data_IF_974960896328
#
_entry.id   IF_974960896328
#
_cell.length_a   1.000
_cell.length_b   1.000
_cell.length_c   1.000
_cell.angle_alpha   90.00
_cell.angle_beta   90.00
_cell.angle_gamma   90.00
#
_symmetry.space_group_name_H-M   'P 1'
#
loop_
_entity.id
_entity.type
_entity.pdbx_description
1 polymer ?
#
# COMPACT_ATOMS: atom_id res chain seq x y z
N UNK A 1 -3.72 -16.92 -25.01
CA UNK A 1 -5.05 -16.05 -23.78
C UNK A 1 -4.17 -14.99 -23.00
N UNK A 2 -4.43 -13.69 -23.30
CA UNK A 2 -3.06 -12.60 -22.88
C UNK A 2 -4.16 -12.18 -21.86
N UNK A 3 -4.24 -12.40 -20.69
CA UNK A 3 -5.13 -11.91 -19.31
C UNK A 3 -5.10 -10.38 -19.87
N UNK A 4 -6.13 -10.07 -19.73
CA UNK A 4 -6.28 -8.50 -19.67
C UNK A 4 -5.83 -7.70 -18.19
N UNK A 5 -4.63 -7.11 -18.14
CA UNK A 5 -3.46 -6.45 -17.30
C UNK A 5 -4.79 -5.61 -16.68
N UNK A 6 -5.01 -5.46 -15.25
CA UNK A 6 -5.52 -4.87 -14.53
C UNK A 6 -5.41 -4.00 -14.46
N UNK A 7 -6.02 -2.53 -14.77
CA UNK A 7 -5.40 -1.24 -14.16
C UNK A 7 -5.14 -1.05 -12.83
N UNK A 8 -3.77 -0.91 -12.82
CA UNK A 8 -3.15 -0.65 -11.72
C UNK A 8 -3.05 0.67 -11.54
N UNK A 9 -3.41 0.86 -9.97
CA UNK A 9 -3.14 2.15 -9.21
C UNK A 9 -1.93 2.36 -8.06
N UNK A 10 -1.13 3.43 -8.52
CA UNK A 10 -0.13 3.60 -7.47
C UNK A 10 -0.57 4.00 -5.96
N UNK A 11 -0.35 3.49 -4.79
CA UNK A 11 -0.66 3.88 -3.62
C UNK A 11 0.34 4.19 -2.82
N UNK A 12 0.16 4.57 -1.57
CA UNK A 12 1.56 4.80 -0.82
C UNK A 12 0.81 4.00 0.64
N UNK A 13 1.31 3.57 1.17
CA UNK A 13 1.76 2.82 2.58
C UNK A 13 2.11 3.61 3.51
N UNK A 14 1.78 4.33 5.16
CA UNK A 14 1.93 4.70 5.59
C UNK A 14 2.26 4.12 6.59
N UNK A 15 3.42 4.66 7.43
CA UNK A 15 3.18 4.43 8.96
C UNK A 15 2.78 6.29 9.66
N UNK A 16 2.10 6.71 10.19
CA UNK A 16 1.78 7.84 10.58
C UNK A 16 2.80 7.98 12.06
N UNK A 17 2.90 7.21 12.84
CA UNK A 17 4.13 7.71 14.42
C UNK A 17 5.07 7.95 13.37
N UNK A 18 6.21 6.88 12.68
CA UNK A 18 7.43 7.13 11.80
C UNK A 18 7.56 8.09 10.60
N UNK A 19 6.52 8.35 9.85
CA UNK A 19 6.62 8.84 8.37
C UNK A 19 7.37 8.34 7.41
N UNK A 20 7.65 6.92 7.83
CA UNK A 20 8.08 5.93 6.51
C UNK A 20 6.49 5.51 5.79
N UNK A 21 7.12 5.29 4.44
CA UNK A 21 6.25 5.22 3.59
C UNK A 21 7.11 4.32 2.61
N UNK A 22 5.81 3.29 2.05
CA UNK A 22 6.34 2.11 1.06
C UNK A 22 5.64 2.29 -0.03
N UNK A 23 6.23 2.49 -1.35
CA UNK A 23 5.19 2.96 -2.64
C UNK A 23 4.73 1.20 -2.95
N UNK A 24 3.62 0.68 -3.08
CA UNK A 24 2.61 -0.21 -3.74
C UNK A 24 1.99 0.25 -4.69
N UNK A 25 1.67 -1.07 -5.26
CA UNK A 25 0.52 -0.80 -6.90
C UNK A 25 -0.77 -1.89 -5.70
N UNK A 26 -1.50 -1.44 -6.34
CA UNK A 26 -3.33 -1.75 -6.12
C UNK A 26 -4.19 -2.30 -7.48
N UNK A 27 -4.42 -3.39 -7.66
CA UNK A 27 -5.40 -3.73 -8.11
C UNK A 27 -6.95 -2.98 -7.96
N UNK A 28 -7.11 -1.81 -8.77
CA UNK A 28 -8.45 -1.58 -8.91
C UNK A 28 -9.47 -2.52 -8.94
N UNK A 29 -9.27 -3.41 -9.72
CA UNK A 29 -10.30 -4.49 -10.41
C UNK A 29 -10.95 -5.64 -9.40
N UNK A 30 -9.71 -5.70 -8.18
CA UNK A 30 -9.53 -6.63 -7.65
C UNK A 30 -10.46 -6.56 -6.06
N UNK A 31 -11.54 -7.58 -5.89
CA UNK A 31 -12.52 -7.06 -4.50
C UNK A 31 -11.77 -7.02 -3.40
N UNK A 32 -10.38 -7.76 -3.28
CA UNK A 32 -9.28 -7.86 -1.91
C UNK A 32 -8.52 -6.17 -1.71
N UNK A 33 -8.88 -5.91 -2.76
CA UNK A 33 -8.52 -4.52 -2.68
C UNK A 33 -9.49 -3.19 -2.64
N UNK A 34 -10.71 -3.33 -2.77
CA UNK A 34 -12.25 -2.26 -2.68
C UNK A 34 -11.33 -1.22 -1.87
N UNK A 35 -11.32 -1.43 -0.48
CA UNK A 35 -10.96 -0.80 0.36
C UNK A 35 -9.53 -0.40 1.10
N UNK A 36 -9.40 0.31 2.19
CA UNK A 36 -7.70 0.77 2.40
C UNK A 36 -7.14 -0.41 2.95
N UNK A 37 -6.23 -0.39 2.26
CA UNK A 37 -4.82 -1.81 2.19
C UNK A 37 -4.25 -0.53 3.52
N UNK A 38 -4.02 -2.27 4.27
CA UNK A 38 -3.27 -2.52 5.51
C UNK A 38 -2.36 -3.57 5.42
N UNK A 39 -0.76 -3.43 5.83
CA UNK A 39 -0.39 -4.23 5.49
C UNK A 39 0.96 -4.38 6.58
N UNK A 40 1.32 -5.28 7.36
CA UNK A 40 2.18 -5.37 8.16
C UNK A 40 3.44 -5.16 7.78
N UNK A 41 4.15 -3.99 7.79
CA UNK A 41 5.74 -3.84 7.22
C UNK A 41 6.66 -3.56 8.03
N UNK A 42 8.23 -3.81 7.55
CA UNK A 42 8.83 -3.49 8.56
C UNK A 42 9.03 -1.76 8.21
N UNK A 43 9.33 -1.34 9.85
CA UNK A 43 9.51 -0.14 9.83
C UNK A 43 11.04 0.75 10.62
N UNK A 44 11.57 1.18 9.80
CA UNK A 44 13.29 1.18 9.77
C UNK A 44 13.34 1.95 11.16
N UNK A 45 13.01 2.70 11.63
CA UNK A 45 13.10 3.56 12.67
C UNK A 45 12.84 3.03 14.23
N UNK A 46 11.35 2.08 14.32
CA UNK A 46 10.97 1.37 15.32
C UNK A 46 11.69 -0.25 15.06
N UNK A 47 12.62 -0.15 14.35
CA UNK A 47 13.02 -1.68 14.55
C UNK A 47 12.37 -2.67 14.43
N UNK A 48 10.74 -2.77 14.00
CA UNK A 48 10.01 -3.59 14.34
C UNK A 48 8.80 -3.81 12.98
N UNK A 49 8.55 -4.97 12.97
CA UNK A 49 7.14 -4.95 12.03
C UNK A 49 6.00 -4.46 12.24
N UNK A 50 5.13 -3.42 12.25
CA UNK A 50 4.28 -2.40 12.21
C UNK A 50 3.13 -2.72 11.16
N UNK A 51 1.58 -1.87 11.54
CA UNK A 51 1.16 -2.03 10.19
C UNK A 51 0.83 -0.93 10.07
N UNK A 52 1.22 -0.97 8.31
CA UNK A 52 1.40 0.41 7.36
C UNK A 52 -0.57 0.55 6.98
N UNK A 53 -0.72 1.54 6.51
CA UNK A 53 -2.26 2.10 6.34
C UNK A 53 -2.11 2.49 4.82
N UNK A 54 -2.81 2.77 4.02
CA UNK A 54 -3.03 3.07 2.83
C UNK A 54 -3.12 4.73 2.87
N UNK A 55 -2.12 5.53 2.58
CA UNK A 55 -2.23 6.75 2.48
C UNK A 55 -2.14 7.28 0.76
N UNK A 56 -3.30 8.53 0.94
CA UNK A 56 -2.92 9.00 -1.10
C UNK A 56 -1.52 9.79 -1.09
N UNK A 57 -1.10 9.28 -2.31
CA UNK A 57 0.26 9.58 -2.92
C UNK A 57 -0.19 11.32 -3.10
N UNK A 58 0.96 11.88 -2.90
CA UNK A 58 0.84 13.02 -3.21
C UNK A 58 1.71 13.50 -4.98
N UNK A 59 0.72 13.58 -5.84
CA UNK A 59 0.58 14.62 -6.52
C UNK A 59 1.73 15.14 -7.51
#
# INVERSE_FOLDING_TARGET
MASKKGSKEVVQLRNPETGVFYITTKNTKSENTAGKMKFRKYDKKLRKHVVFTEAKMPH
#
